data_IF_110239914065
#
_entry.id   IF_110239914065
#
_cell.length_a   1.000
_cell.length_b   1.000
_cell.length_c   1.000
_cell.angle_alpha   90.00
_cell.angle_beta   90.00
_cell.angle_gamma   90.00
#
_symmetry.space_group_name_H-M   'P 1'
#
loop_
_entity.id
_entity.type
_entity.pdbx_description
1 polymer ?
#
# COMPACT_ATOMS: atom_id res chain seq x y z
N UNK A 1 25.83 -20.33 -6.50
CA UNK A 1 25.96 -21.15 -5.25
C UNK A 1 26.59 -19.77 -4.41
N UNK A 2 26.43 -18.25 -4.49
CA UNK A 2 26.59 -18.12 -3.03
C UNK A 2 27.31 -18.36 -1.97
N UNK A 3 28.10 -18.05 -0.96
CA UNK A 3 28.37 -18.32 -0.22
C UNK A 3 27.32 -17.56 1.24
N UNK A 4 27.09 -18.50 2.12
CA UNK A 4 26.20 -18.05 3.32
C UNK A 4 26.82 -16.59 3.37
N UNK A 5 27.79 -15.77 3.88
CA UNK A 5 28.25 -14.65 3.62
C UNK A 5 27.70 -13.54 3.12
N UNK A 6 28.11 -14.03 1.41
CA UNK A 6 27.34 -13.16 0.43
C UNK A 6 25.77 -12.84 0.27
N UNK A 7 24.98 -14.21 1.05
CA UNK A 7 23.68 -13.90 1.12
C UNK A 7 23.41 -13.16 2.64
N UNK A 8 23.88 -13.14 3.70
CA UNK A 8 24.28 -12.83 4.48
C UNK A 8 24.50 -10.46 4.12
N UNK A 9 25.52 -10.77 3.38
CA UNK A 9 25.64 -9.16 2.58
C UNK A 9 24.16 -8.70 1.97
N UNK A 10 23.50 -9.24 1.27
CA UNK A 10 22.04 -9.43 0.48
C UNK A 10 21.39 -8.65 1.69
N UNK A 11 20.70 -9.80 2.75
CA UNK A 11 19.99 -9.54 3.52
C UNK A 11 20.86 -8.63 5.00
N UNK A 12 21.95 -7.68 4.95
CA UNK A 12 22.62 -7.45 5.55
C UNK A 12 21.93 -6.13 7.00
N UNK A 13 20.41 -6.41 6.50
CA UNK A 13 19.90 -5.11 7.50
C UNK A 13 18.79 -6.35 8.42
N UNK A 14 18.71 -6.87 9.74
CA UNK A 14 18.15 -7.40 10.34
C UNK A 14 16.91 -7.66 10.34
N UNK A 15 15.71 -8.58 9.16
CA UNK A 15 14.56 -8.91 9.35
C UNK A 15 14.13 -9.50 10.60
N UNK A 16 12.87 -8.22 10.79
CA UNK A 16 11.95 -8.94 12.22
C UNK A 16 10.92 -9.14 11.52
N UNK A 17 9.92 -10.18 11.62
CA UNK A 17 8.94 -10.55 11.20
C UNK A 17 8.20 -10.10 12.29
N UNK A 18 6.44 -9.96 11.68
CA UNK A 18 5.25 -10.34 13.06
C UNK A 18 5.86 -10.78 13.90
N UNK A 19 5.97 -10.79 15.70
CA UNK A 19 6.80 -11.16 16.38
C UNK A 19 7.75 -11.84 17.12
N UNK A 20 8.67 -10.87 16.21
CA UNK A 20 10.31 -10.35 16.59
C UNK A 20 11.10 -11.46 15.86
N UNK A 21 12.82 -11.45 16.58
CA UNK A 21 13.65 -12.27 15.97
C UNK A 21 14.02 -13.37 16.08
N UNK A 22 12.82 -14.08 17.45
CA UNK A 22 12.44 -15.71 17.91
C UNK A 22 10.89 -16.12 17.36
N UNK A 23 10.62 -15.58 16.30
CA UNK A 23 9.63 -16.44 15.34
C UNK A 23 10.07 -17.47 14.45
N UNK A 24 9.41 -18.77 14.87
CA UNK A 24 9.69 -19.42 13.94
C UNK A 24 9.37 -19.41 12.24
N UNK A 25 10.32 -20.11 11.58
CA UNK A 25 9.36 -20.09 10.05
C UNK A 25 7.65 -20.69 9.59
N UNK A 26 7.90 -21.86 10.53
CA UNK A 26 6.27 -22.51 10.10
C UNK A 26 5.15 -21.59 10.74
N UNK A 27 5.53 -21.09 12.02
CA UNK A 27 4.22 -20.51 12.48
C UNK A 27 3.38 -19.18 12.13
N UNK A 28 4.52 -18.75 10.49
CA UNK A 28 4.37 -17.63 9.84
C UNK A 28 3.74 -17.86 8.15
N UNK A 29 3.75 -19.55 7.91
CA UNK A 29 3.59 -19.78 7.06
C UNK A 29 3.31 -21.42 6.91
N UNK A 30 1.46 -20.96 6.59
CA UNK A 30 0.74 -22.58 5.76
C UNK A 30 1.06 -22.29 4.67
N UNK A 31 1.76 -23.37 4.12
CA UNK A 31 2.89 -23.62 2.76
C UNK A 31 2.00 -24.97 1.93
N UNK A 32 0.15 -24.73 1.45
CA UNK A 32 0.41 -25.96 0.79
C UNK A 32 0.25 -24.91 -0.51
N UNK A 33 0.73 -25.38 -1.88
CA UNK A 33 0.64 -24.98 -3.30
C UNK A 33 1.58 -23.90 -3.91
N UNK A 34 2.25 -23.20 -3.59
CA UNK A 34 3.55 -22.57 -3.94
C UNK A 34 4.85 -22.54 -3.73
N UNK A 35 5.39 -23.72 -2.82
CA UNK A 35 6.44 -23.32 -2.39
C UNK A 35 7.77 -24.45 -2.78
N UNK A 36 8.32 -24.29 -3.14
CA UNK A 36 9.13 -25.88 -3.93
C UNK A 36 9.76 -26.70 -2.59
N UNK A 37 10.12 -27.61 -3.26
CA UNK A 37 10.52 -29.20 -2.71
C UNK A 37 11.82 -28.54 -1.68
N UNK A 38 12.57 -27.83 -2.33
CA UNK A 38 14.01 -27.51 -2.07
C UNK A 38 13.89 -26.71 -0.82
N UNK A 39 13.34 -25.33 -0.87
CA UNK A 39 12.69 -24.30 -0.07
C UNK A 39 11.99 -25.52 1.57
N UNK A 40 10.90 -26.46 0.97
CA UNK A 40 10.56 -27.41 2.49
C UNK A 40 11.53 -27.81 2.93
N UNK A 41 13.09 -28.47 2.48
CA UNK A 41 13.53 -29.40 3.07
C UNK A 41 14.83 -28.31 3.87
N UNK A 42 14.25 -26.85 3.83
CA UNK A 42 15.23 -26.08 4.74
C UNK A 42 14.10 -25.37 5.96
N UNK A 43 12.92 -26.12 5.90
CA UNK A 43 12.44 -25.58 7.14
C UNK A 43 12.13 -26.64 7.66
N UNK A 44 12.78 -26.91 8.73
CA UNK A 44 13.25 -27.46 9.91
C UNK A 44 12.14 -27.00 11.21
N UNK A 45 11.68 -27.73 12.21
CA UNK A 45 10.77 -27.28 13.69
C UNK A 45 11.39 -25.63 14.10
N UNK A 46 12.79 -25.86 14.21
CA UNK A 46 13.22 -25.11 15.11
C UNK A 46 14.15 -23.58 14.15
N UNK A 47 14.35 -23.83 13.05
CA UNK A 47 14.80 -22.78 12.15
C UNK A 47 13.96 -21.48 12.33
N UNK A 48 14.96 -19.52 12.98
CA UNK A 48 14.16 -18.67 12.98
C UNK A 48 13.70 -18.24 11.74
N UNK A 49 12.63 -17.33 11.64
CA UNK A 49 12.20 -16.69 10.29
C UNK A 49 13.13 -16.14 9.28
N UNK A 50 14.13 -15.34 10.55
CA UNK A 50 15.14 -14.55 9.46
C UNK A 50 16.26 -16.02 8.88
N UNK A 51 16.04 -16.96 9.80
CA UNK A 51 17.20 -18.00 9.48
C UNK A 51 16.76 -18.72 8.11
N UNK A 52 15.61 -18.85 7.84
CA UNK A 52 15.18 -19.31 6.95
C UNK A 52 15.33 -18.50 5.48
N UNK A 53 14.80 -17.39 5.78
CA UNK A 53 14.99 -16.48 4.69
C UNK A 53 16.70 -16.22 4.36
N UNK A 54 17.29 -16.00 4.99
CA UNK A 54 19.00 -16.03 4.91
C UNK A 54 19.48 -17.66 4.17
N UNK A 55 18.38 -18.63 4.41
CA UNK A 55 18.91 -19.95 3.66
C UNK A 55 18.48 -19.85 2.35
N UNK A 56 17.13 -19.45 2.17
CA UNK A 56 16.29 -18.70 0.69
C UNK A 56 17.36 -18.56 -0.03
N UNK A 57 17.74 -17.23 0.56
CA UNK A 57 18.54 -16.48 -0.24
C UNK A 57 19.94 -17.04 -0.66
N UNK A 58 20.56 -17.73 0.33
CA UNK A 58 21.98 -18.50 0.29
C UNK A 58 22.26 -19.36 -0.83
N UNK A 59 20.70 -20.56 -1.04
CA UNK A 59 20.25 -21.31 -1.76
C UNK A 59 19.52 -21.10 -3.28
N UNK A 60 19.99 -19.72 -3.46
CA UNK A 60 19.22 -18.94 -4.42
C UNK A 60 17.95 -19.19 -5.37
N UNK A 61 17.12 -20.15 -3.60
CA UNK A 61 15.33 -19.73 -3.81
C UNK A 61 14.84 -18.73 -3.80
N UNK A 62 14.75 -17.52 -4.78
CA UNK A 62 14.30 -16.44 -5.01
C UNK A 62 12.87 -15.82 -4.52
N UNK A 63 12.37 -17.52 -5.73
CA UNK A 63 10.94 -17.36 -5.59
C UNK A 63 9.83 -17.40 -4.25
N UNK A 64 10.72 -19.10 -3.37
CA UNK A 64 10.26 -18.61 -2.01
C UNK A 64 10.49 -17.59 -1.05
N UNK A 65 11.79 -17.18 -0.71
CA UNK A 65 11.66 -16.16 -0.20
C UNK A 65 11.04 -14.75 -0.52
N UNK A 66 10.62 -14.54 -1.67
CA UNK A 66 9.53 -13.69 -2.11
C UNK A 66 8.17 -13.85 -1.65
N UNK A 67 7.87 -14.71 -1.90
CA UNK A 67 6.55 -15.38 -1.09
C UNK A 67 6.46 -15.60 0.46
N UNK A 68 7.93 -15.91 0.96
CA UNK A 68 8.04 -15.88 2.10
C UNK A 68 8.18 -14.61 3.13
N UNK A 69 8.70 -13.45 2.41
CA UNK A 69 8.32 -12.26 2.56
C UNK A 69 6.89 -11.65 3.19
N UNK A 70 6.19 -11.65 1.90
CA UNK A 70 5.10 -11.86 1.86
C UNK A 70 4.18 -12.15 3.02
N UNK A 71 4.55 -13.14 3.57
CA UNK A 71 3.49 -13.87 4.87
C UNK A 71 4.51 -13.19 6.24
N UNK A 72 5.17 -12.67 6.05
CA UNK A 72 6.00 -12.20 7.24
C UNK A 72 5.54 -10.70 7.40
N UNK A 73 5.32 -10.30 6.92
CA UNK A 73 4.63 -8.53 6.45
C UNK A 73 3.32 -8.57 7.31
N UNK A 74 3.17 -7.58 7.92
CA UNK A 74 1.75 -7.06 8.16
C UNK A 74 0.86 -6.79 7.34
N UNK A 75 -0.58 -7.45 6.97
CA UNK A 75 -1.24 -7.15 5.60
C UNK A 75 -0.96 -5.44 4.65
N UNK A 76 -0.65 -4.14 5.66
CA UNK A 76 -0.27 -2.93 4.95
C UNK A 76 1.01 -2.85 5.02
N UNK A 77 1.91 -3.23 5.48
CA UNK A 77 2.80 -3.41 4.66
C UNK A 77 3.46 -4.39 3.86
N UNK A 78 3.05 -4.94 3.87
CA UNK A 78 2.87 -6.10 2.42
C UNK A 78 2.44 -5.50 1.32
N UNK A 79 0.89 -5.43 1.23
CA UNK A 79 0.54 -4.19 0.10
C UNK A 79 1.20 -3.27 -0.02
N UNK A 80 2.24 -2.03 0.80
CA UNK A 80 2.91 -1.12 0.14
C UNK A 80 4.32 -2.05 -0.31
N UNK A 81 4.52 -3.09 0.39
CA UNK A 81 6.02 -3.52 -0.39
C UNK A 81 5.52 -3.97 -1.87
N UNK A 82 4.68 -4.64 -1.95
CA UNK A 82 4.48 -4.86 -3.43
C UNK A 82 3.92 -3.82 -4.44
N UNK A 83 3.58 -2.88 -4.31
CA UNK A 83 3.39 -1.58 -4.66
C UNK A 83 4.94 -0.94 -4.90
N UNK A 84 5.90 -1.04 -4.14
CA UNK A 84 7.32 -0.08 -3.98
C UNK A 84 7.93 -1.71 -5.38
N UNK A 85 7.16 -2.42 -5.11
CA UNK A 85 8.51 -3.66 -5.95
C UNK A 85 8.30 -3.25 -7.86
N UNK A 86 6.76 -3.28 -7.57
CA UNK A 86 6.51 -3.08 -8.81
C UNK A 86 7.48 -1.57 -9.60
N UNK A 87 6.96 -0.54 -8.34
CA UNK A 87 7.29 0.97 -8.98
C UNK A 87 8.89 0.30 -9.22
N UNK A 88 9.84 -0.45 -8.82
CA UNK A 88 11.44 -0.01 -8.38
C UNK A 88 11.73 -1.15 -9.64
N UNK A 89 10.84 -1.72 -10.58
CA UNK A 89 11.40 -2.02 -11.68
C UNK A 89 10.87 -1.72 -13.06
N UNK A 90 9.46 -1.19 -13.00
CA UNK A 90 8.90 -0.79 -14.52
C UNK A 90 9.09 1.01 -14.14
N UNK A 91 9.05 1.74 -13.13
CA UNK A 91 9.36 2.92 -13.05
C UNK A 91 7.91 3.44 -13.40
N UNK A 92 8.03 4.79 -14.20
CA UNK A 92 6.58 5.36 -14.49
C UNK A 92 6.10 4.82 -15.94
N UNK A 93 6.55 4.14 -15.64
CA UNK A 93 6.06 2.95 -17.21
C UNK A 93 4.55 2.96 -17.47
N UNK A 94 3.81 3.60 -18.72
CA UNK A 94 2.44 3.88 -18.79
C UNK A 94 2.02 2.38 -18.68
N UNK A 95 1.18 2.26 -17.75
CA UNK A 95 0.31 1.13 -17.33
C UNK A 95 -0.85 1.54 -17.94
N UNK A 96 -1.75 -0.11 -18.44
CA UNK A 96 -2.81 0.21 -18.77
C UNK A 96 -3.85 0.85 -17.91
N UNK A 97 -5.10 1.91 -18.36
CA UNK A 97 -6.13 2.79 -17.24
C UNK A 97 -5.99 1.90 -16.04
N UNK A 98 -6.59 0.66 -16.47
CA UNK A 98 -6.96 -0.43 -15.37
C UNK A 98 -6.16 -0.79 -14.22
N UNK A 99 -5.25 -1.06 -15.01
CA UNK A 99 -4.03 -1.40 -13.99
C UNK A 99 -3.08 -0.30 -12.95
N UNK A 100 -3.69 0.86 -13.99
CA UNK A 100 -2.70 2.01 -13.38
C UNK A 100 -3.91 2.67 -12.16
N UNK A 101 -5.05 2.30 -12.22
CA UNK A 101 -6.11 2.99 -11.32
C UNK A 101 -6.14 1.65 -10.13
N UNK A 102 -5.87 0.66 -10.39
CA UNK A 102 -5.28 -0.66 -9.84
C UNK A 102 -4.22 -0.49 -8.36
N UNK A 103 -2.95 0.13 -8.94
CA UNK A 103 -2.01 0.73 -8.72
C UNK A 103 -2.05 1.77 -7.58
N UNK A 104 -2.69 2.68 -7.75
CA UNK A 104 -3.38 3.92 -7.34
C UNK A 104 -4.38 3.29 -6.16
N UNK A 105 -5.22 2.57 -6.34
CA UNK A 105 -6.19 2.22 -5.54
C UNK A 105 -5.78 1.86 -4.27
N UNK A 106 -4.69 0.42 -4.71
CA UNK A 106 -4.08 -0.18 -3.39
C UNK A 106 -3.29 1.36 -3.11
N UNK A 107 -2.31 1.57 -3.57
CA UNK A 107 -1.68 3.08 -2.65
C UNK A 107 -2.25 3.84 -1.94
N UNK A 108 -3.46 4.36 -2.16
CA UNK A 108 -4.18 5.11 -1.76
C UNK A 108 -4.93 4.18 -0.29
N UNK A 109 -4.96 3.15 -0.47
CA UNK A 109 -5.23 2.19 1.05
C UNK A 109 -3.86 2.11 1.89
N UNK A 110 -2.97 2.25 1.45
CA UNK A 110 -1.73 2.18 1.77
C UNK A 110 -1.55 3.27 2.73
N UNK A 111 -1.75 4.60 2.30
CA UNK A 111 -1.80 5.55 2.40
C UNK A 111 -2.65 5.81 4.12
N UNK A 112 -4.14 5.79 3.77
CA UNK A 112 -5.00 5.67 4.47
C UNK A 112 -6.19 4.17 4.24
N UNK A 113 -6.46 3.14 5.26
CA UNK A 113 -7.03 2.22 5.17
C UNK A 113 -8.39 1.88 5.71
N UNK A 114 -8.98 3.30 5.33
CA UNK A 114 -10.87 3.12 5.16
C UNK A 114 -11.38 2.34 4.44
N UNK A 115 -12.74 1.99 4.88
CA UNK A 115 -13.52 1.45 4.39
C UNK A 115 -13.54 1.49 2.84
N UNK A 116 -14.12 3.15 2.86
CA UNK A 116 -13.81 3.40 1.72
C UNK A 116 -12.99 3.43 0.24
N UNK A 117 -11.50 3.23 0.53
CA UNK A 117 -10.54 3.42 -0.05
C UNK A 117 -10.51 1.68 -0.06
N UNK A 118 -10.71 0.64 0.68
CA UNK A 118 -10.61 -0.71 0.71
C UNK A 118 -11.80 -1.36 -0.46
N UNK A 119 -12.96 -0.73 -0.53
CA UNK A 119 -13.73 -1.20 -1.64
C UNK A 119 -13.53 -0.36 -2.86
N UNK A 120 -12.95 0.75 -3.18
CA UNK A 120 -12.32 1.02 -4.33
C UNK A 120 -11.44 0.46 -4.70
N UNK A 121 -10.46 -0.14 -3.87
CA UNK A 121 -9.58 -1.24 -4.50
C UNK A 121 -10.34 -2.34 -4.98
N UNK A 122 -11.30 -2.99 -3.72
CA UNK A 122 -11.85 -4.03 -4.54
C UNK A 122 -12.29 -3.92 -6.43
N UNK A 123 -13.05 -2.74 -6.23
CA UNK A 123 -13.50 -2.26 -7.63
C UNK A 123 -12.23 -2.01 -9.34
N UNK A 124 -11.20 -1.60 -8.35
CA UNK A 124 -10.15 -1.33 -9.08
C UNK A 124 -9.49 -2.71 -9.49
N UNK A 125 -9.46 -3.46 -8.85
CA UNK A 125 -9.46 -4.94 -8.86
C UNK A 125 -10.14 -5.50 -9.69
N UNK A 126 -11.26 -5.51 -9.79
CA UNK A 126 -12.33 -6.79 -10.53
C UNK A 126 -11.72 -6.34 -12.30
N UNK A 127 -11.49 -4.86 -12.63
CA UNK A 127 -11.49 -4.04 -13.67
C UNK A 127 -10.12 -4.52 -14.04
N UNK A 128 -8.58 -4.31 -13.59
CA UNK A 128 -7.79 -5.15 -13.61
C UNK A 128 -6.90 -6.44 -14.09
N UNK A 129 -8.20 -6.98 -13.00
CA UNK A 129 -8.15 -8.58 -13.34
C UNK A 129 -6.49 -9.50 -12.45
N UNK A 130 -6.75 -10.27 -12.13
CA UNK A 130 -5.42 -10.73 -10.79
C UNK A 130 -4.06 -10.92 -11.77
N UNK A 131 -4.77 -11.33 -13.19
CA UNK A 131 -3.25 -11.57 -13.97
C UNK A 131 -2.22 -10.37 -14.15
N UNK A 132 -2.69 -9.53 -13.35
CA UNK A 132 -1.45 -8.36 -13.55
C UNK A 132 -1.31 -8.36 -12.01
N UNK A 133 -0.11 -7.78 -12.01
CA UNK A 133 0.93 -7.25 -10.43
C UNK A 133 -0.25 -6.43 -9.74
N UNK A 134 -0.81 -4.96 -10.49
CA UNK A 134 -1.45 -4.23 -9.91
C UNK A 134 -3.28 -4.52 -9.70
N UNK A 135 -3.79 -5.19 -10.67
CA UNK A 135 -4.90 -6.31 -10.16
C UNK A 135 -4.73 -6.82 -8.97
N UNK A 136 -3.37 -7.79 -8.41
CA UNK A 136 -3.38 -8.48 -7.22
C UNK A 136 -3.27 -7.84 -6.14
N UNK A 137 -1.96 -6.34 -6.26
CA UNK A 137 -2.17 -5.44 -4.96
C UNK A 137 -3.62 -4.96 -4.79
N UNK A 138 -4.43 -4.25 -5.43
CA UNK A 138 -5.62 -3.73 -5.23
C UNK A 138 -6.66 -5.15 -4.34
N UNK A 139 -6.68 -6.50 -4.93
CA UNK A 139 -6.99 -6.95 -4.29
C UNK A 139 -6.22 -7.56 -2.85
N UNK A 140 -5.70 -7.42 -2.84
CA UNK A 140 -4.48 -7.53 -1.25
C UNK A 140 -5.45 -6.76 -0.23
N UNK A 141 -5.34 -5.42 -0.55
CA UNK A 141 -6.08 -3.92 -0.12
C UNK A 141 -7.51 -4.63 0.27
N UNK A 142 -8.21 -5.37 -1.01
CA UNK A 142 -9.25 -5.31 -0.49
C UNK A 142 -9.89 -6.22 0.61
N UNK A 143 -8.96 -7.53 0.53
CA UNK A 143 -9.30 -8.82 1.68
C UNK A 143 -8.42 -8.24 2.53
N UNK A 144 -8.02 -7.44 3.03
CA UNK A 144 -7.29 -7.04 4.20
C UNK A 144 -8.32 -7.13 5.69
N UNK A 145 -9.54 -6.69 5.37
CA UNK A 145 -10.39 -6.74 6.41
C UNK A 145 -11.81 -6.52 5.90
N UNK A 146 -12.42 -6.77 7.60
CA UNK A 146 -14.31 -6.81 6.90
C UNK A 146 -14.86 -7.60 5.81
N UNK A 147 -16.09 -7.40 5.41
CA UNK A 147 -16.75 -8.52 4.45
C UNK A 147 -16.08 -8.18 2.89
N UNK A 148 -16.00 -9.80 2.43
CA UNK A 148 -15.53 -9.73 1.38
C UNK A 148 -16.62 -9.83 0.57
N UNK A 149 -17.89 -9.87 0.46
CA UNK A 149 -19.16 -10.83 -0.16
C UNK A 149 -19.71 -9.74 -0.44
N UNK A 150 -20.48 -9.59 -1.94
CA UNK A 150 -20.96 -8.53 -2.22
C UNK A 150 -21.87 -7.37 -1.25
N UNK A 151 -22.34 -6.83 -1.38
CA UNK A 151 -23.16 -5.44 -0.84
C UNK A 151 -24.70 -6.35 -0.83
N UNK A 152 -25.12 -6.27 0.67
CA UNK A 152 -26.09 -6.79 0.66
C UNK A 152 -25.89 -8.44 1.02
N UNK A 153 -25.52 -9.12 0.99
CA UNK A 153 -25.07 -10.24 1.26
C UNK A 153 -24.45 -10.86 2.76
N UNK A 154 -25.16 -12.37 3.32
CA UNK A 154 -23.88 -12.21 4.73
C UNK A 154 -22.54 -11.58 4.92
N UNK A 155 -22.03 -11.52 5.58
CA UNK A 155 -20.69 -11.14 6.23
C UNK A 155 -19.69 -12.24 5.48
N UNK A 156 -18.96 -12.32 4.78
CA UNK A 156 -18.15 -13.19 4.62
C UNK A 156 -16.79 -12.71 5.13
N UNK A 157 -15.58 -13.32 6.28
CA UNK A 157 -14.55 -12.39 6.42
C UNK A 157 -13.27 -13.60 5.33
N UNK A 158 -12.57 -12.60 4.94
CA UNK A 158 -11.18 -12.99 4.02
C UNK A 158 -10.46 -14.16 5.45
N UNK A 159 -9.82 -15.01 4.65
CA UNK A 159 -8.82 -15.50 5.25
C UNK A 159 -7.45 -15.55 5.24
N UNK A 160 -7.11 -14.94 6.58
CA UNK A 160 -5.72 -14.45 7.00
C UNK A 160 -5.18 -14.56 5.44
N UNK A 161 -4.50 -15.63 4.94
CA UNK A 161 -3.87 -16.00 3.71
C UNK A 161 -3.72 -15.34 2.36
N UNK A 162 -5.28 -14.72 2.49
CA UNK A 162 -5.30 -14.21 1.33
C UNK A 162 -5.11 -13.30 0.97
N UNK A 163 -4.65 -12.06 1.68
CA UNK A 163 -3.73 -11.03 1.41
C UNK A 163 -2.41 -11.29 1.37
N UNK A 164 -1.34 -12.41 2.09
CA UNK A 164 -0.19 -12.40 1.68
C UNK A 164 0.20 -13.29 0.79
N UNK A 165 -0.86 -14.19 0.11
CA UNK A 165 -1.04 -14.85 -1.53
C UNK A 165 -1.47 -13.82 -2.60
N UNK A 166 -1.94 -13.17 -2.28
CA UNK A 166 -2.07 -11.81 -3.23
C UNK A 166 -1.13 -11.07 -3.86
N UNK A 167 -0.17 -10.48 -2.31
CA UNK A 167 1.02 -10.45 -2.27
C UNK A 167 2.03 -10.69 -3.28
N UNK A 168 2.47 -11.78 -2.91
CA UNK A 168 3.36 -12.64 -3.04
C UNK A 168 2.97 -13.44 -4.81
N UNK A 169 1.81 -13.78 -5.29
CA UNK A 169 1.20 -13.25 -6.78
C UNK A 169 1.80 -12.36 -7.38
N UNK A 170 1.24 -10.92 -7.01
CA UNK A 170 2.05 -9.43 -7.42
C UNK A 170 3.61 -9.31 -7.52
N UNK A 171 4.24 -9.77 -6.80
CA UNK A 171 5.33 -9.86 -6.58
C UNK A 171 6.13 -10.53 -7.79
N UNK A 172 5.72 -11.57 -7.71
CA UNK A 172 6.51 -12.56 -8.68
C UNK A 172 5.81 -12.59 -10.07
N UNK A 173 4.28 -11.87 -10.21
CA UNK A 173 4.49 -11.42 -11.83
C UNK A 173 5.45 -10.27 -12.25
N UNK A 174 5.26 -9.43 -11.19
CA UNK A 174 6.31 -8.25 -11.63
C UNK A 174 7.72 -8.52 -11.56
N UNK A 175 8.13 -9.77 -11.20
CA UNK A 175 9.84 -10.43 -11.47
C UNK A 175 9.75 -10.80 -13.03
N UNK A 176 8.37 -11.72 -13.39
CA UNK A 176 8.36 -11.89 -14.57
C UNK A 176 8.01 -11.51 -15.65
N UNK A 177 7.31 -10.29 -15.49
CA UNK A 177 7.31 -9.44 -16.40
C UNK A 177 8.56 -8.33 -16.95
N UNK A 178 9.41 -8.27 -16.06
CA UNK A 178 10.62 -7.68 -15.97
C UNK A 178 11.66 -8.22 -16.72
N UNK A 179 13.01 -7.36 -17.11
CA UNK A 179 14.20 -8.32 -17.66
C UNK A 179 14.50 -9.39 -17.38
N UNK A 180 14.31 -10.99 -18.20
CA UNK A 180 14.24 -12.73 -17.80
C UNK A 180 16.13 -12.47 -17.41
N UNK A 181 16.63 -11.64 -18.22
CA UNK A 181 18.09 -11.58 -17.82
C UNK A 181 18.95 -11.27 -16.27
N UNK A 182 18.26 -10.64 -15.47
CA UNK A 182 18.53 -10.01 -14.50
C UNK A 182 17.48 -10.18 -13.60
N UNK A 183 16.66 -11.73 -13.53
CA UNK A 183 15.79 -12.06 -12.81
C UNK A 183 16.28 -12.25 -11.24
N UNK A 184 17.62 -12.86 -10.97
CA UNK A 184 18.33 -12.84 -9.34
C UNK A 184 18.64 -11.82 -9.18
N UNK A 185 19.20 -10.50 -9.67
CA UNK A 185 19.06 -9.25 -9.20
C UNK A 185 17.82 -8.67 -8.80
N UNK A 186 16.75 -8.63 -9.43
CA UNK A 186 15.69 -8.02 -9.40
C UNK A 186 15.18 -8.86 -8.39
N UNK A 187 14.89 -9.86 -7.99
CA UNK A 187 14.67 -10.58 -6.82
C UNK A 187 15.61 -9.96 -5.43
N UNK A 188 16.49 -9.79 -5.24
CA UNK A 188 17.75 -9.74 -4.19
C UNK A 188 16.88 -7.99 -4.17
N UNK A 189 16.53 -6.89 -5.22
CA UNK A 189 16.86 -6.19 -4.99
C UNK A 189 15.01 -5.97 -4.44
N UNK A 190 13.77 -6.85 -4.96
CA UNK A 190 12.57 -6.84 -4.07
C UNK A 190 12.77 -7.23 -2.59
N UNK A 191 13.80 -7.74 -2.24
CA UNK A 191 13.78 -8.61 -0.91
C UNK A 191 14.20 -7.92 -0.27
N UNK A 192 15.03 -6.46 -0.38
CA UNK A 192 16.00 -5.75 0.17
C UNK A 192 15.04 -4.88 0.43
N UNK A 193 14.07 -4.21 -0.28
CA UNK A 193 13.01 -3.51 -0.42
C UNK A 193 11.63 -3.76 0.97
N UNK A 194 11.81 -5.33 0.84
CA UNK A 194 11.08 -6.04 2.04
C UNK A 194 11.38 -5.40 3.20
N UNK A 195 12.87 -6.16 3.32
CA UNK A 195 13.28 -5.54 4.65
C UNK A 195 13.49 -4.14 5.07
N UNK A 196 13.62 -3.10 4.27
CA UNK A 196 13.14 -1.76 4.65
C UNK A 196 12.02 -1.31 4.71
N UNK A 197 10.69 -2.24 4.75
CA UNK A 197 9.36 -2.05 4.64
C UNK A 197 9.00 -2.53 6.69
N UNK A 198 9.08 -4.04 6.40
CA UNK A 198 9.45 -4.80 7.72
C UNK A 198 10.01 -3.68 8.70
N UNK A 199 11.26 -2.96 8.85
CA UNK A 199 11.82 -2.26 10.11
C UNK A 199 11.62 -0.92 10.20
N UNK A 200 10.37 -0.67 8.99
CA UNK A 200 9.68 0.52 8.99
C UNK A 200 10.70 2.01 8.75
N UNK A 201 11.93 1.05 7.77
CA UNK A 201 12.65 2.12 6.99
C UNK A 201 12.15 3.26 6.23
N UNK A 202 11.44 2.38 6.00
CA UNK A 202 10.31 2.95 4.45
C UNK A 202 8.92 2.86 4.99
N UNK A 203 8.53 3.26 5.11
CA UNK A 203 7.40 3.87 5.64
C UNK A 203 6.59 5.05 4.11
N UNK A 204 5.23 4.45 4.80
CA UNK A 204 4.26 5.67 3.46
C UNK A 204 4.13 6.91 4.14
N UNK A 205 3.56 8.01 3.59
CA UNK A 205 3.83 8.65 4.26
C UNK A 205 2.19 8.77 4.57
N UNK A 206 1.87 9.14 5.91
CA UNK A 206 0.24 9.38 6.72
C UNK A 206 0.09 10.70 6.06
N UNK A 207 -1.41 10.77 5.87
CA UNK A 207 -2.21 12.09 5.89
C UNK A 207 -2.21 12.93 6.77
N UNK A 208 -1.58 13.91 7.24
CA UNK A 208 -1.51 15.00 7.31
C UNK A 208 -2.22 14.93 8.47
N UNK A 209 -2.67 14.53 9.71
CA UNK A 209 -3.80 14.22 10.32
C UNK A 209 -3.84 16.01 10.75
N UNK A 210 -5.01 16.37 9.90
CA UNK A 210 -5.32 17.85 10.19
C UNK A 210 -5.45 18.37 11.85
N UNK A 211 -4.42 18.51 12.47
CA UNK A 211 -3.96 19.08 13.27
C UNK A 211 -5.18 19.82 14.02
N UNK A 212 -6.22 19.95 14.30
CA UNK A 212 -7.40 20.69 14.87
C UNK A 212 -6.95 21.79 15.37
N UNK A 213 -6.75 23.26 14.89
CA UNK A 213 -6.66 23.99 15.83
C UNK A 213 -7.00 23.75 17.18
N UNK A 214 -5.95 23.42 18.43
CA UNK A 214 -6.72 23.45 19.35
C UNK A 214 -7.45 24.73 19.99
N UNK A 215 -8.58 24.49 20.87
CA UNK A 215 -9.28 25.73 20.95
C UNK A 215 -8.72 26.57 21.93
N UNK A 216 -7.66 27.64 21.43
CA UNK A 216 -6.82 28.39 22.11
C UNK A 216 -7.97 29.43 23.41
N UNK A 217 -7.75 28.54 24.90
CA UNK A 217 -8.87 28.80 25.76
C UNK A 217 -8.16 30.46 26.35
N UNK A 218 -8.66 31.46 26.23
CA UNK A 218 -9.14 32.59 26.11
C UNK A 218 -8.35 33.00 27.28
N UNK A 219 -7.20 33.51 27.45
CA UNK A 219 -6.89 34.52 28.21
C UNK A 219 -6.83 36.20 28.02
N UNK A 220 -7.74 36.99 28.97
CA UNK A 220 -7.50 38.11 29.60
C UNK A 220 -8.28 39.27 28.25
N UNK A 221 -9.30 40.30 28.91
CA UNK A 221 -8.25 41.06 29.45
C UNK A 221 -9.46 41.34 30.99
N UNK A 222 -8.91 41.92 31.97
CA UNK A 222 -9.02 42.78 33.00
C UNK A 222 -8.00 43.89 33.34
N UNK A 223 -8.64 44.98 33.62
CA UNK A 223 -8.32 46.26 33.95
C UNK A 223 -7.93 47.04 32.58
N UNK A 224 -8.27 47.87 32.10
CA UNK A 224 -7.68 49.61 32.61
C UNK A 224 -8.98 50.24 31.97
N UNK A 225 -9.72 51.28 33.06
CA UNK A 225 -10.76 52.34 33.13
C UNK A 225 -9.39 53.61 31.63
N UNK A 226 -10.14 54.32 30.69
CA UNK A 226 -9.91 55.68 30.63
C UNK A 226 -11.20 56.07 29.38
N UNK A 227 -11.74 57.26 30.09
CA UNK A 227 -12.58 58.15 30.12
C UNK A 227 -12.44 59.12 28.72
N UNK A 228 -12.90 59.21 27.66
CA UNK A 228 -13.34 60.56 27.09
C UNK A 228 -14.25 60.51 26.04
N UNK A 229 -15.62 60.55 25.66
CA UNK A 229 -16.26 61.78 24.57
C UNK A 229 -15.41 62.20 23.02
N UNK A 230 -15.86 61.80 22.35
CA UNK A 230 -16.50 63.05 21.63
C UNK A 230 -17.08 62.13 20.03
N UNK A 231 -18.47 62.94 19.87
CA UNK A 231 -19.53 62.97 18.75
C UNK A 231 -18.84 62.93 17.26
N UNK A 232 -19.50 62.20 16.29
CA UNK A 232 -20.49 62.91 15.56
C UNK A 232 -21.04 62.23 14.39
N UNK A 233 -22.62 61.78 14.62
CA UNK A 233 -23.60 61.99 13.17
C UNK A 233 -23.19 61.13 11.63
N UNK A 234 -24.29 60.95 10.97
CA UNK A 234 -24.78 60.97 9.73
C UNK A 234 -24.58 59.55 9.01
N UNK A 235 -25.64 58.67 8.58
CA UNK A 235 -26.14 58.74 7.56
C UNK A 235 -25.24 58.51 6.42
N UNK A 236 -26.05 57.58 5.60
CA UNK A 236 -26.55 57.23 4.28
C UNK A 236 -27.14 55.97 3.32
N UNK A 237 -28.13 55.53 3.25
CA UNK A 237 -28.79 55.07 2.60
C UNK A 237 -27.74 54.45 0.96
N UNK A 238 -27.99 53.53 0.09
CA UNK A 238 -28.57 53.59 -1.39
C UNK A 238 -28.42 52.15 -1.92
N UNK A 239 -28.81 51.23 -2.23
CA UNK A 239 -30.14 50.80 -3.24
C UNK A 239 -29.18 50.65 -4.65
N UNK A 240 -28.92 49.80 -5.38
CA UNK A 240 -30.14 49.05 -6.06
C UNK A 240 -29.28 48.28 -7.33
N UNK A 241 -29.87 47.00 -7.44
CA UNK A 241 -30.26 46.65 -8.84
C UNK A 241 -29.42 46.38 -9.77
N UNK A 242 -29.43 46.02 -10.80
CA UNK A 242 -30.60 44.89 -11.43
C UNK A 242 -29.30 44.49 -12.61
N UNK A 243 -29.35 43.34 -13.42
CA UNK A 243 -29.99 42.45 -14.43
C UNK A 243 -29.62 41.85 -15.19
N UNK A 244 -29.50 39.98 -15.15
CA UNK A 244 -30.55 39.80 -15.65
C UNK A 244 -29.80 39.53 -17.10
N UNK A 245 -29.71 38.34 -17.73
CA UNK A 245 -30.33 37.78 -18.91
C UNK A 245 -29.03 36.35 -19.54
N UNK A 246 -29.25 35.02 -19.08
CA UNK A 246 -28.86 34.17 -20.35
C UNK A 246 -30.10 33.56 -20.97
N UNK A 247 -30.32 32.82 -21.83
CA UNK A 247 -29.43 32.06 -22.89
C UNK A 247 -30.19 32.00 -24.13
N UNK A 248 -29.82 31.00 -25.02
CA UNK A 248 -29.12 30.33 -26.52
C UNK A 248 -30.11 30.13 -27.66
N UNK A 249 -29.96 29.39 -28.74
CA UNK A 249 -28.64 28.39 -29.11
C UNK A 249 -28.78 28.48 -30.74
N UNK A 250 -27.57 27.95 -31.44
CA UNK A 250 -27.79 27.55 -32.78
C UNK A 250 -26.43 26.75 -33.19
N UNK A 251 -27.41 25.33 -34.20
CA UNK A 251 -26.63 24.27 -34.57
C UNK A 251 -25.93 24.22 -35.62
N UNK A 252 -25.41 22.63 -36.16
CA UNK A 252 -24.87 21.94 -37.27
C UNK A 252 -22.98 22.74 -38.00
N UNK A 253 -22.86 21.80 -38.27
CA UNK A 253 -23.08 20.94 -39.76
C UNK A 253 -21.40 19.99 -39.05
N UNK A 254 -21.81 19.08 -39.12
CA UNK A 254 -20.90 17.43 -40.71
C UNK A 254 -20.67 18.09 -41.37
N UNK A 255 -18.71 17.35 -41.58
CA UNK A 255 -18.74 17.08 -42.64
C UNK A 255 -17.61 15.88 -42.28
N UNK A 256 -17.90 14.78 -43.04
CA UNK A 256 -16.73 13.43 -43.80
C UNK A 256 -15.34 12.81 -43.07
#
# INVERSE_FOLDING_TARGET
MLSLEEAVKVLNIPFQFAGGGTTRAVDLWDPPGTTTGDALRLLTEEITAADYLRALVAYELYYDALRFVAFGLEKRQAVYWGCLCYGSLFGPRLLPDEEARALDAAMAWVRDPSESHRQRAGRAALAAGMSTPAGCLAKAAFWSGGSIAPEGMPTVEASEYLVPKAVAGAVVLTVALADYHRLDAHCRVLLGLGMQVAQGARRWLEPETASAPEPSMSHAPADEMEETKDSHDEETLILTRDEVESPPPTAQSVNS
#
